data_IF_525838339317
#
_entry.id   IF_525838339317
#
_cell.length_a   1.000
_cell.length_b   1.000
_cell.length_c   1.000
_cell.angle_alpha   90.00
_cell.angle_beta   90.00
_cell.angle_gamma   90.00
#
_symmetry.space_group_name_H-M   'P 1'
#
loop_
_entity.id
_entity.type
_entity.pdbx_description
1 polymer ?
#
# COMPACT_ATOMS: atom_id res chain seq x y z
N UNK A 1 9.97 6.45 -7.96
CA UNK A 1 9.37 7.14 -6.96
C UNK A 1 7.77 6.36 -6.80
N UNK A 2 7.33 6.10 -5.51
CA UNK A 2 6.01 5.37 -5.44
C UNK A 2 5.07 6.74 -4.62
N UNK A 3 4.13 6.60 -5.28
CA UNK A 3 2.42 7.42 -4.81
C UNK A 3 1.79 6.78 -4.02
N UNK A 4 0.92 7.42 -3.36
CA UNK A 4 -0.92 6.96 -3.31
C UNK A 4 -1.97 7.29 -4.18
N UNK A 5 -2.43 6.37 -5.18
CA UNK A 5 -2.92 6.15 -6.46
C UNK A 5 -4.83 6.98 -6.25
N UNK A 6 -5.09 6.17 -5.50
CA UNK A 6 -6.53 6.72 -5.10
C UNK A 6 -7.33 7.32 -3.64
N UNK A 7 -8.21 7.76 -4.03
CA UNK A 7 -8.56 7.85 -2.29
C UNK A 7 -8.60 9.19 -1.41
N UNK A 8 -8.37 9.79 -0.22
CA UNK A 8 -8.10 10.65 0.18
C UNK A 8 -6.89 11.10 0.73
N UNK A 9 -5.96 9.67 0.23
CA UNK A 9 -4.30 10.67 0.63
C UNK A 9 -3.69 10.39 -1.03
N UNK A 10 -4.71 10.58 -2.00
CA UNK A 10 -4.06 10.16 -3.94
C UNK A 10 -2.78 11.63 -3.87
N UNK A 11 -1.99 11.31 -4.71
CA UNK A 11 -0.90 11.86 -4.96
C UNK A 11 -0.05 12.05 -3.73
N UNK A 12 -0.09 11.52 -2.73
CA UNK A 12 0.80 11.32 -1.63
C UNK A 12 2.47 11.03 -1.88
N UNK A 13 3.16 11.24 -1.93
CA UNK A 13 4.21 10.40 -2.41
C UNK A 13 4.75 9.71 -1.24
N UNK A 14 5.11 8.30 -1.02
CA UNK A 14 5.93 7.63 -0.15
C UNK A 14 7.36 7.46 -0.04
N UNK A 15 7.64 7.68 0.95
CA UNK A 15 9.08 7.55 1.08
C UNK A 15 9.88 5.87 0.57
N UNK A 16 10.26 5.91 0.19
CA UNK A 16 10.89 4.53 -0.16
C UNK A 16 12.31 4.52 -0.13
N UNK A 17 13.19 3.57 0.34
CA UNK A 17 14.31 3.62 0.28
C UNK A 17 15.47 3.19 -0.44
N UNK A 18 16.49 3.94 -1.17
CA UNK A 18 17.06 4.12 -2.14
C UNK A 18 17.86 2.88 -2.45
N UNK A 19 18.24 2.26 -3.58
CA UNK A 19 18.70 0.66 -4.01
C UNK A 19 17.50 -0.23 -3.77
N UNK A 20 18.04 -1.36 -4.98
CA UNK A 20 17.46 -2.73 -5.35
C UNK A 20 17.20 -3.59 -3.88
N UNK A 21 16.55 -3.01 -2.53
CA UNK A 21 15.92 -4.02 -1.59
C UNK A 21 14.80 -4.36 -1.50
N UNK A 22 13.81 -3.45 -3.04
CA UNK A 22 12.29 -4.21 -3.11
C UNK A 22 12.31 -4.54 -4.46
N UNK A 23 11.80 -5.10 -4.93
CA UNK A 23 10.67 -5.28 -6.37
C UNK A 23 9.69 -3.78 -5.83
N UNK A 24 9.41 -3.07 -7.07
CA UNK A 24 8.83 -2.30 -6.99
C UNK A 24 7.32 -3.05 -7.47
N UNK A 25 6.47 -3.24 -6.64
CA UNK A 25 5.06 -3.08 -7.21
C UNK A 25 4.37 -1.63 -8.19
N UNK A 26 4.24 -2.02 -9.27
CA UNK A 26 3.93 -0.52 -10.56
C UNK A 26 2.80 0.03 -9.89
N UNK A 27 2.39 0.87 -10.24
CA UNK A 27 1.33 2.20 -9.93
C UNK A 27 -0.11 1.12 -10.65
N UNK A 28 0.37 0.67 -12.00
CA UNK A 28 -0.44 -0.16 -12.62
C UNK A 28 -1.34 -1.31 -11.83
N UNK A 29 -0.23 -1.94 -11.42
CA UNK A 29 -0.35 -3.28 -10.69
C UNK A 29 -1.30 -3.31 -9.48
N UNK A 30 -0.71 -2.12 -8.57
CA UNK A 30 -1.73 -2.09 -7.49
C UNK A 30 -2.65 -1.32 -8.27
N UNK A 31 -3.19 -0.59 -8.56
CA UNK A 31 -4.42 0.08 -9.61
C UNK A 31 -5.64 -1.26 -9.71
N UNK A 32 -4.64 -2.02 -10.36
CA UNK A 32 -5.69 -3.51 -10.66
C UNK A 32 -5.49 -4.56 -10.06
N UNK A 33 -4.91 -4.22 -8.77
CA UNK A 33 -5.20 -5.14 -7.36
C UNK A 33 -6.46 -4.34 -6.77
N UNK A 34 -6.47 -3.35 -6.65
CA UNK A 34 -7.31 -2.47 -5.94
C UNK A 34 -8.82 -2.73 -6.92
N UNK A 35 -8.70 -1.75 -8.16
CA UNK A 35 -10.69 -2.11 -8.84
C UNK A 35 -10.91 -3.88 -8.77
N UNK A 36 -10.03 -4.75 -8.07
CA UNK A 36 -10.28 -6.27 -8.17
C UNK A 36 -10.91 -6.65 -6.85
N UNK A 37 -10.07 -5.86 -5.91
CA UNK A 37 -10.78 -6.03 -4.80
C UNK A 37 -11.60 -5.22 -4.34
N UNK A 38 -12.22 -4.49 -4.73
CA UNK A 38 -13.18 -3.14 -4.26
C UNK A 38 -14.39 -3.78 -5.38
N UNK A 39 -14.27 -5.09 -6.11
CA UNK A 39 -15.52 -5.69 -6.91
C UNK A 39 -15.62 -7.01 -5.76
N UNK A 40 -15.06 -7.42 -5.37
CA UNK A 40 -15.06 -8.65 -4.36
C UNK A 40 -15.51 -8.33 -3.13
N UNK A 41 -15.00 -7.11 -2.43
CA UNK A 41 -15.16 -7.35 -0.85
C UNK A 41 -14.92 -5.50 -0.51
N UNK A 42 -16.06 -5.00 0.20
CA UNK A 42 -16.00 -3.78 0.57
C UNK A 42 -14.76 -3.16 1.79
N UNK A 43 -13.95 -2.54 1.02
CA UNK A 43 -12.45 -2.09 1.13
C UNK A 43 -12.97 -0.87 2.39
N UNK A 44 -14.32 -0.30 2.18
CA UNK A 44 -14.10 1.11 3.72
C UNK A 44 -14.79 0.18 5.10
N UNK A 45 -14.23 0.47 5.64
CA UNK A 45 -14.48 0.33 6.79
C UNK A 45 -13.14 -1.36 7.37
N UNK A 46 -12.80 -1.74 6.19
CA UNK A 46 -11.97 -3.19 6.48
C UNK A 46 -11.01 -2.97 7.55
N UNK A 47 -10.34 -4.64 7.57
CA UNK A 47 -8.76 -4.15 8.70
C UNK A 47 -8.49 -4.68 7.54
N UNK A 48 -7.25 -4.57 7.17
CA UNK A 48 -6.29 -5.10 6.21
C UNK A 48 -4.99 -5.58 6.59
N UNK A 49 -4.21 -6.61 6.19
CA UNK A 49 -3.07 -7.31 6.94
C UNK A 49 -2.55 -6.92 5.73
N UNK A 50 -1.49 -6.13 5.59
CA UNK A 50 -0.47 -6.32 4.24
C UNK A 50 1.07 -6.92 4.85
N UNK A 51 1.05 -8.34 4.42
CA UNK A 51 2.62 -9.00 4.87
C UNK A 51 3.47 -8.27 3.67
N UNK A 52 5.12 -8.70 3.91
CA UNK A 52 5.75 -8.27 3.66
C UNK A 52 5.89 -6.69 2.90
N UNK A 53 5.57 -6.11 3.45
CA UNK A 53 4.90 -4.82 3.11
C UNK A 53 5.96 -3.96 2.37
N UNK A 54 6.85 -4.16 2.35
CA UNK A 54 8.35 -2.84 2.19
C UNK A 54 7.78 -1.83 2.91
N UNK A 55 7.45 -0.54 2.02
CA UNK A 55 7.80 0.65 1.86
C UNK A 55 6.20 0.65 2.26
N UNK A 56 5.13 -0.16 2.71
CA UNK A 56 3.90 -0.09 3.02
C UNK A 56 3.00 0.33 1.71
N UNK A 57 2.92 0.32 0.90
CA UNK A 57 2.24 0.94 -0.32
C UNK A 57 1.28 0.63 -0.61
N UNK A 58 0.60 -0.80 -0.47
CA UNK A 58 -0.24 -1.20 -0.44
C UNK A 58 -1.47 -1.25 0.72
N UNK A 59 -1.20 -1.39 1.93
CA UNK A 59 -1.78 -1.17 3.07
C UNK A 59 -1.59 0.34 3.41
N UNK A 60 -0.82 1.57 2.93
CA UNK A 60 -1.14 2.64 3.15
C UNK A 60 -2.14 3.14 1.67
N UNK A 61 -2.06 2.49 0.64
CA UNK A 61 -3.22 2.50 -0.45
C UNK A 61 -4.62 2.01 0.08
N UNK A 62 -4.96 1.29 0.46
CA UNK A 62 -5.97 0.60 1.37
C UNK A 62 -6.23 1.53 1.92
N UNK A 63 -5.92 2.35 3.13
CA UNK A 63 -6.38 3.24 4.12
C UNK A 63 -6.65 4.71 3.64
N UNK A 64 -5.89 4.92 2.06
CA UNK A 64 -6.30 6.35 1.18
C UNK A 64 -8.14 5.99 1.00
N UNK A 65 -8.14 4.52 0.34
CA UNK A 65 -9.25 3.77 -0.28
C UNK A 65 -10.72 3.54 1.41
N UNK A 66 -10.34 3.95 1.99
CA UNK A 66 -10.84 3.62 3.22
C UNK A 66 -11.12 2.87 4.51
N UNK A 67 -9.94 1.67 3.93
CA UNK A 67 -9.68 0.58 5.17
C UNK A 67 -9.81 1.39 6.52
N UNK A 68 -10.49 1.20 7.58
CA UNK A 68 -10.20 1.56 8.64
C UNK A 68 -9.15 1.37 9.63
N UNK A 69 -8.49 0.23 9.32
CA UNK A 69 -7.01 -0.16 9.56
C UNK A 69 -6.39 -1.05 8.82
N UNK A 70 -5.03 -0.93 8.86
CA UNK A 70 -4.08 -1.69 8.09
C UNK A 70 -2.90 -1.80 9.22
N UNK A 71 -2.56 -3.53 9.04
CA UNK A 71 -0.96 -4.29 10.02
C UNK A 71 -0.62 -4.24 8.75
N UNK A 72 0.70 -4.00 9.13
CA UNK A 72 2.21 -3.95 8.01
C UNK A 72 3.43 -4.89 8.78
N UNK A 73 3.30 -5.66 7.90
CA UNK A 73 4.41 -6.68 8.55
C UNK A 73 5.72 -6.79 7.66
N UNK A 74 6.82 -6.20 8.03
CA UNK A 74 8.26 -6.42 7.58
C UNK A 74 9.47 -6.63 7.80
N UNK A 75 9.92 -7.56 7.48
CA UNK A 75 11.28 -8.09 8.28
C UNK A 75 12.54 -7.14 8.63
N UNK A 76 12.56 -6.49 7.00
CA UNK A 76 13.63 -6.06 6.92
C UNK A 76 13.34 -3.91 7.09
N UNK A 77 14.41 -3.89 8.36
CA UNK A 77 14.27 -2.94 9.42
C UNK A 77 14.49 -1.23 8.52
N UNK A 78 15.15 -1.56 7.28
CA UNK A 78 15.51 -0.63 6.47
C UNK A 78 14.36 0.00 5.23
N UNK A 79 13.40 -0.54 5.43
CA UNK A 79 12.23 -0.52 4.20
C UNK A 79 10.87 -0.49 5.24
N UNK A 80 10.77 -1.07 6.28
CA UNK A 80 9.53 -0.93 7.51
C UNK A 80 9.43 0.51 7.76
N UNK A 81 8.55 1.47 7.42
CA UNK A 81 8.13 2.44 7.81
C UNK A 81 7.92 2.51 9.20
N UNK A 82 8.66 3.49 10.36
CA UNK A 82 8.13 3.67 11.74
C UNK A 82 7.55 4.96 12.17
#
# INVERSE_FOLDING_TARGET
MTRIIAGAARGRRLAVPRGEVTRPTSDRAREALFSTVDGLVPLHGAHVLDLYSGSGALGLEALSRGALHALLVEADRRVALT
#
